data_IF_517139756648
#
_entry.id   IF_517139756648
#
_cell.length_a   1.000
_cell.length_b   1.000
_cell.length_c   1.000
_cell.angle_alpha   90.00
_cell.angle_beta   90.00
_cell.angle_gamma   90.00
#
_symmetry.space_group_name_H-M   'P 1'
#
loop_
_entity.id
_entity.type
_entity.pdbx_description
1 polymer ?
#
# COMPACT_ATOMS: atom_id res chain seq x y z
N UNK A 1 -14.98 4.13 -5.11
CA UNK A 1 -14.05 4.34 -3.87
C UNK A 1 -12.81 4.61 -4.47
N UNK A 2 -11.82 5.78 -3.48
CA UNK A 2 -10.87 6.23 -3.87
C UNK A 2 -9.91 5.84 -2.95
N UNK A 3 -8.30 5.66 -3.04
CA UNK A 3 -7.39 5.08 -2.20
C UNK A 3 -5.92 5.36 -2.78
N UNK A 4 -5.22 5.15 -1.61
CA UNK A 4 -3.77 5.28 -1.64
C UNK A 4 -2.53 4.16 -1.69
N UNK A 5 -1.25 4.10 -2.14
CA UNK A 5 -0.64 3.24 -2.52
C UNK A 5 0.55 3.94 -2.01
N UNK A 6 1.61 3.21 -0.78
CA UNK A 6 2.64 3.08 -0.94
C UNK A 6 3.58 3.35 -2.78
N UNK A 7 4.66 4.23 -3.17
CA UNK A 7 5.08 4.26 -4.01
C UNK A 7 6.38 3.13 -4.04
N UNK A 8 6.42 2.48 -3.12
CA UNK A 8 7.16 1.36 -2.87
C UNK A 8 6.40 -0.24 -3.96
N UNK A 9 5.24 -0.14 -3.52
CA UNK A 9 4.33 -1.36 -3.50
C UNK A 9 4.33 -0.86 -5.35
N UNK A 10 4.02 0.00 -5.59
CA UNK A 10 3.64 0.77 -7.41
C UNK A 10 5.25 0.14 -7.98
N UNK A 11 6.30 0.41 -7.31
CA UNK A 11 7.41 0.17 -7.95
C UNK A 11 7.83 -1.38 -7.54
N UNK A 12 7.56 -2.05 -6.73
CA UNK A 12 7.99 -3.40 -6.51
C UNK A 12 6.36 -4.11 -7.40
N UNK A 13 5.37 -3.49 -8.41
CA UNK A 13 4.48 -4.62 -8.52
C UNK A 13 3.94 -5.30 -7.74
N UNK A 14 3.74 -4.59 -6.66
CA UNK A 14 3.08 -5.84 -5.53
C UNK A 14 1.50 -5.77 -5.71
N UNK A 15 1.21 -6.92 -5.00
CA UNK A 15 -0.18 -7.37 -5.13
C UNK A 15 -1.40 -6.41 -4.36
N UNK A 16 -0.56 -5.31 -3.75
CA UNK A 16 -1.57 -4.58 -3.10
C UNK A 16 -1.67 -3.50 -4.06
N UNK A 17 -0.79 -2.76 -4.88
CA UNK A 17 -0.78 -1.80 -6.27
C UNK A 17 -2.07 -2.48 -6.95
N UNK A 18 -1.66 -3.63 -7.53
CA UNK A 18 -2.46 -4.45 -8.45
C UNK A 18 -3.90 -4.48 -8.22
N UNK A 19 -4.02 -4.56 -6.93
CA UNK A 19 -5.34 -4.67 -6.09
C UNK A 19 -6.02 -3.13 -5.99
N UNK A 20 -5.39 -2.03 -5.95
CA UNK A 20 -5.98 -0.86 -5.82
C UNK A 20 -5.92 -0.45 -7.19
N UNK A 21 -5.44 -0.95 -8.31
CA UNK A 21 -5.45 -0.16 -9.55
C UNK A 21 -6.42 -1.10 -10.28
N UNK A 22 -6.94 -2.25 -10.16
CA UNK A 22 -8.11 -2.80 -10.60
C UNK A 22 -9.46 -2.26 -9.62
N UNK A 23 -9.46 -2.06 -8.43
CA UNK A 23 -10.81 -1.68 -7.84
C UNK A 23 -11.30 -0.31 -7.83
N UNK A 24 -10.20 0.56 -7.67
CA UNK A 24 -10.36 1.87 -7.20
C UNK A 24 -11.02 2.77 -8.86
N UNK A 25 -11.83 3.80 -8.58
CA UNK A 25 -11.35 4.75 -9.71
C UNK A 25 -10.22 5.80 -9.45
N UNK A 26 -9.61 6.05 -8.67
CA UNK A 26 -8.25 7.07 -8.53
C UNK A 26 -7.46 6.21 -7.61
N UNK A 27 -6.45 6.12 -7.97
CA UNK A 27 -5.49 5.63 -6.73
C UNK A 27 -4.32 6.58 -6.68
N UNK A 28 -4.28 7.37 -5.41
CA UNK A 28 -3.08 8.04 -5.45
C UNK A 28 -1.77 7.63 -4.61
N UNK A 29 -0.81 8.47 -5.14
CA UNK A 29 0.07 7.90 -4.84
C UNK A 29 1.39 8.71 -5.27
N UNK A 30 2.63 8.72 -4.21
CA UNK A 30 3.56 9.93 -4.06
C UNK A 30 4.55 9.88 -5.34
N UNK A 31 4.77 10.14 -6.08
CA UNK A 31 5.10 10.80 -7.28
C UNK A 31 6.65 11.53 -7.26
N UNK A 32 7.71 11.17 -7.09
CA UNK A 32 9.26 11.70 -6.69
C UNK A 32 9.10 12.60 -7.85
N UNK A 33 9.08 14.08 -7.33
CA UNK A 33 9.08 14.84 -8.43
C UNK A 33 9.85 16.45 -7.33
N UNK A 34 10.39 17.24 -8.18
CA UNK A 34 11.14 18.13 -7.25
C UNK A 34 10.79 19.25 -6.84
N UNK A 35 11.14 19.95 -5.83
CA UNK A 35 10.47 20.49 -4.89
C UNK A 35 10.06 21.93 -5.04
N UNK A 36 11.43 22.56 -5.96
CA UNK A 36 10.69 23.63 -6.92
C UNK A 36 9.57 24.23 -7.44
N UNK A 37 9.20 22.53 -8.27
CA UNK A 37 7.59 22.61 -8.72
C UNK A 37 7.71 21.72 -9.88
N UNK A 38 6.60 21.20 -10.31
CA UNK A 38 6.32 20.05 -11.43
C UNK A 38 6.16 21.07 -12.89
N UNK A 39 6.63 22.34 -13.29
CA UNK A 39 6.56 22.71 -14.51
C UNK A 39 7.78 22.06 -15.45
N UNK A 40 7.35 21.98 -16.89
CA UNK A 40 8.13 21.47 -17.61
C UNK A 40 9.17 21.68 -17.46
N UNK A 41 9.87 22.67 -17.54
CA UNK A 41 11.16 23.28 -17.00
C UNK A 41 11.82 22.64 -15.93
N UNK A 42 11.42 22.80 -14.75
CA UNK A 42 11.88 22.24 -13.18
C UNK A 42 12.15 20.75 -12.91
N UNK A 43 11.17 20.08 -14.17
CA UNK A 43 11.29 18.36 -14.09
C UNK A 43 12.13 18.39 -15.27
N UNK A 44 12.63 19.18 -16.43
CA UNK A 44 13.65 18.58 -16.98
C UNK A 44 14.95 19.33 -16.37
N UNK A 45 14.84 20.35 -15.74
CA UNK A 45 16.31 20.87 -15.02
C UNK A 45 16.46 19.71 -13.82
N UNK A 46 15.37 18.41 -12.94
CA UNK A 46 15.76 17.61 -12.23
C UNK A 46 16.42 16.56 -12.75
N UNK A 47 15.67 16.00 -14.18
CA UNK A 47 15.93 14.93 -15.26
C UNK A 47 17.42 15.55 -15.48
N UNK A 48 18.25 16.25 -15.86
CA UNK A 48 19.58 16.80 -15.90
C UNK A 48 19.95 16.54 -14.91
N UNK A 49 19.87 16.77 -13.58
CA UNK A 49 20.86 16.74 -12.39
C UNK A 49 20.51 15.20 -11.81
N UNK A 50 19.79 14.13 -11.65
CA UNK A 50 19.71 12.88 -11.43
C UNK A 50 19.29 12.24 -12.32
N UNK A 51 19.99 11.45 -13.01
CA UNK A 51 20.42 10.27 -13.49
C UNK A 51 19.51 9.73 -13.17
N UNK A 52 19.20 8.90 -11.71
CA UNK A 52 18.41 8.19 -10.97
C UNK A 52 16.51 8.73 -10.97
N UNK A 53 16.73 9.89 -11.27
CA UNK A 53 15.53 10.12 -11.48
C UNK A 53 14.96 10.11 -12.73
N UNK A 54 16.01 10.12 -13.77
CA UNK A 54 15.26 9.52 -15.00
C UNK A 54 14.93 8.06 -14.99
N UNK A 55 15.92 7.60 -14.64
CA UNK A 55 15.96 5.94 -14.48
C UNK A 55 14.60 5.34 -14.16
N UNK A 56 14.37 6.10 -12.92
CA UNK A 56 13.01 5.54 -12.38
C UNK A 56 11.71 6.31 -13.36
N UNK A 57 11.62 7.32 -14.16
CA UNK A 57 10.39 7.64 -15.43
C UNK A 57 10.42 6.51 -16.24
N UNK A 58 11.62 6.10 -16.42
CA UNK A 58 11.67 5.14 -17.50
C UNK A 58 11.31 3.77 -17.28
N UNK A 59 11.54 3.31 -15.84
CA UNK A 59 11.32 2.13 -15.21
C UNK A 59 9.78 2.12 -14.83
N UNK A 60 9.12 3.41 -14.89
CA UNK A 60 7.19 3.37 -14.47
C UNK A 60 6.96 3.87 -15.80
N UNK A 61 7.60 4.10 -16.96
CA UNK A 61 6.79 3.75 -18.25
C UNK A 61 5.42 3.24 -18.46
N UNK A 62 5.64 1.92 -17.98
CA UNK A 62 4.84 1.27 -17.99
C UNK A 62 2.82 1.83 -17.11
N UNK A 63 3.59 2.44 -16.22
CA UNK A 63 2.31 3.27 -15.35
C UNK A 63 1.58 4.12 -16.26
N UNK A 64 2.37 5.34 -17.29
CA UNK A 64 1.74 6.39 -17.82
C UNK A 64 0.47 6.22 -18.53
N UNK A 65 0.02 4.77 -19.09
CA UNK A 65 -1.77 5.08 -19.76
C UNK A 65 -2.68 5.55 -18.33
N UNK A 66 -1.99 4.82 -17.47
CA UNK A 66 -2.82 5.19 -16.01
C UNK A 66 -2.29 6.61 -15.47
N UNK A 67 -1.62 7.66 -15.71
CA UNK A 67 -1.68 8.78 -15.26
C UNK A 67 -2.60 9.78 -16.23
N UNK A 68 -2.21 9.26 -17.48
CA UNK A 68 -3.20 10.11 -18.47
C UNK A 68 -4.54 9.98 -18.38
N UNK A 69 -5.14 8.62 -17.82
CA UNK A 69 -6.25 8.32 -17.64
C UNK A 69 -7.16 8.97 -16.70
N UNK A 70 -5.90 9.57 -15.63
CA UNK A 70 -6.50 9.81 -14.31
C UNK A 70 -6.99 8.81 -13.41
N UNK A 71 -6.60 7.42 -13.41
CA UNK A 71 -6.63 6.59 -12.76
C UNK A 71 -5.66 6.35 -11.42
N UNK A 72 -4.19 7.08 -11.94
CA UNK A 72 -3.24 7.65 -10.91
C UNK A 72 -3.03 8.82 -11.12
N UNK A 73 -2.78 9.22 -9.70
CA UNK A 73 -2.88 10.59 -9.15
C UNK A 73 -1.76 11.00 -8.21
N UNK A 74 -0.81 12.05 -8.17
CA UNK A 74 -0.02 12.41 -7.15
C UNK A 74 -0.65 13.18 -6.53
N UNK A 75 -1.96 14.13 -6.63
CA UNK A 75 -2.60 14.83 -5.72
C UNK A 75 -3.86 14.34 -5.34
N UNK A 76 -4.86 14.72 -4.44
CA UNK A 76 -5.87 14.58 -3.88
C UNK A 76 -6.51 15.54 -3.71
N UNK A 77 -7.77 16.36 -3.96
CA UNK A 77 -8.04 17.44 -3.24
C UNK A 77 -7.37 18.51 -3.51
N UNK A 78 -6.43 18.97 -4.25
CA UNK A 78 -5.38 19.76 -3.83
C UNK A 78 -3.77 19.52 -3.35
N UNK A 79 -3.91 18.42 -1.88
CA UNK A 79 -3.20 17.63 -1.31
C UNK A 79 -2.10 16.81 -1.94
N UNK A 80 -0.63 16.92 -1.84
CA UNK A 80 0.01 16.37 -1.89
C UNK A 80 0.73 15.21 -0.88
N UNK A 81 0.72 14.16 -0.69
CA UNK A 81 1.22 12.87 0.22
C UNK A 81 2.61 13.75 0.41
N UNK A 82 3.39 13.77 -0.36
CA UNK A 82 4.83 14.65 -0.07
C UNK A 82 5.15 15.62 1.40
N UNK A 83 4.06 16.15 1.15
CA UNK A 83 3.79 17.15 2.92
C UNK A 83 3.83 16.56 3.70
N UNK A 84 2.82 15.72 4.12
CA UNK A 84 2.22 14.24 5.07
C UNK A 84 4.41 13.66 5.21
N UNK A 85 4.97 13.67 4.15
CA UNK A 85 6.41 12.49 4.32
C UNK A 85 7.08 13.47 5.12
N UNK A 86 7.48 14.55 4.29
CA UNK A 86 8.16 15.78 5.40
C UNK A 86 7.55 15.85 7.02
N UNK A 87 6.11 16.07 6.75
CA UNK A 87 5.67 15.97 8.14
C UNK A 87 6.19 14.95 9.13
N UNK A 88 6.48 14.00 8.65
CA UNK A 88 6.61 12.61 9.44
C UNK A 88 8.18 12.20 9.61
N UNK A 89 8.79 12.90 8.84
CA UNK A 89 9.83 13.13 8.73
C UNK A 89 10.51 13.93 10.24
N UNK A 90 10.13 15.07 10.02
CA UNK A 90 9.63 16.33 10.74
C UNK A 90 9.39 15.66 12.65
N UNK A 91 8.65 14.81 12.60
CA UNK A 91 7.91 14.70 13.70
C UNK A 91 9.12 13.56 14.55
N UNK A 92 9.60 12.26 13.39
CA UNK A 92 10.68 11.60 14.07
C UNK A 92 11.99 12.49 14.50
N UNK A 93 11.96 13.59 13.94
CA UNK A 93 13.58 14.19 14.37
C UNK A 93 13.30 15.03 15.59
N UNK A 94 11.82 15.49 15.74
CA UNK A 94 11.64 16.40 16.85
C UNK A 94 10.85 15.88 18.25
N UNK A 95 10.09 14.78 17.96
CA UNK A 95 8.97 14.47 19.28
C UNK A 95 9.87 13.94 20.04
N UNK A 96 9.47 14.72 21.55
CA UNK A 96 9.65 13.85 22.83
C UNK A 96 9.57 12.32 23.07
N UNK A 97 8.60 11.62 22.11
CA UNK A 97 8.24 10.30 22.25
C UNK A 97 9.74 9.40 22.42
N UNK A 98 9.75 9.03 23.67
CA UNK A 98 11.08 7.68 23.41
C UNK A 98 10.90 7.01 22.73
N UNK A 99 9.42 6.30 22.15
CA UNK A 99 9.49 4.93 20.83
C UNK A 99 9.77 6.03 19.63
N UNK A 100 9.18 6.72 19.18
CA UNK A 100 10.04 7.17 17.83
C UNK A 100 11.29 8.04 18.24
N UNK A 101 12.29 8.31 19.28
CA UNK A 101 13.11 8.43 19.40
C UNK A 101 14.55 7.57 19.02
N UNK A 102 13.61 5.95 19.35
CA UNK A 102 14.37 4.83 18.57
C UNK A 102 14.62 4.53 16.87
N UNK A 103 13.81 5.32 16.61
CA UNK A 103 14.02 6.03 14.64
C UNK A 103 15.39 7.01 14.20
N UNK A 104 15.14 8.02 15.06
CA UNK A 104 16.04 9.09 14.91
C UNK A 104 17.53 8.44 14.45
N UNK A 105 18.48 7.47 14.79
CA UNK A 105 19.91 6.81 14.41
C UNK A 105 19.74 6.74 12.92
N UNK A 106 18.28 6.36 12.53
CA UNK A 106 18.07 5.77 10.91
C UNK A 106 17.62 6.69 9.88
N UNK A 107 17.46 8.18 11.11
CA UNK A 107 16.96 9.55 9.69
C UNK A 107 18.38 9.87 8.86
N UNK A 108 18.14 10.35 8.08
CA UNK A 108 18.97 11.98 7.55
C UNK A 108 18.41 13.02 7.17
N UNK A 109 18.90 14.26 8.53
CA UNK A 109 18.31 15.44 8.38
C UNK A 109 18.11 16.20 7.20
N UNK A 110 18.36 16.13 6.29
CA UNK A 110 18.30 16.73 5.31
C UNK A 110 17.38 16.15 4.02
N UNK A 111 17.47 14.53 4.11
CA UNK A 111 16.48 13.90 3.21
C UNK A 111 15.50 14.69 2.49
N UNK A 112 14.65 15.49 3.12
CA UNK A 112 13.38 15.83 2.69
C UNK A 112 13.43 17.51 2.83
N UNK A 113 14.35 17.96 2.40
CA UNK A 113 14.57 19.31 2.62
C UNK A 113 15.68 19.84 1.72
N UNK A 114 16.37 19.12 0.84
CA UNK A 114 17.10 19.58 -0.15
C UNK A 114 16.45 18.30 -1.47
N UNK A 115 15.91 18.89 -2.83
CA UNK A 115 15.92 18.48 -3.44
C UNK A 115 16.27 17.10 -4.32
N UNK A 116 17.77 17.49 -4.38
CA UNK A 116 19.07 16.41 -4.94
C UNK A 116 19.18 15.47 -3.93
N UNK A 117 18.75 15.55 -2.57
CA UNK A 117 18.66 14.90 -1.86
C UNK A 117 18.05 13.69 -1.06
N UNK A 118 16.83 14.63 -1.68
CA UNK A 118 15.24 13.62 -1.49
C UNK A 118 15.29 12.94 -2.61
N UNK A 119 14.95 13.28 -4.17
CA UNK A 119 15.19 12.89 -5.78
C UNK A 119 16.19 11.29 -5.41
N UNK A 120 17.22 11.91 -4.95
CA UNK A 120 18.42 10.52 -5.30
C UNK A 120 18.10 9.49 -3.84
N UNK A 121 17.48 10.06 -2.79
CA UNK A 121 17.68 8.53 -2.14
C UNK A 121 15.92 8.14 -2.24
N UNK A 122 15.29 8.81 -3.04
CA UNK A 122 13.80 8.26 -3.06
C UNK A 122 14.05 7.24 -4.09
N UNK A 123 15.04 7.86 -5.65
CA UNK A 123 14.51 7.13 -6.74
C UNK A 123 15.59 5.98 -6.86
N UNK A 124 16.28 6.01 -5.85
CA UNK A 124 17.73 5.15 -5.87
C UNK A 124 16.79 3.34 -4.92
N UNK A 125 16.25 4.47 -3.86
CA UNK A 125 15.14 3.00 -3.10
C UNK A 125 14.10 2.13 -3.95
N UNK A 126 12.94 3.31 -4.98
CA UNK A 126 12.18 2.78 -5.81
C UNK A 126 12.68 2.21 -6.79
N UNK A 127 13.95 2.39 -7.48
CA UNK A 127 14.78 1.02 -8.81
C UNK A 127 15.16 -0.09 -7.95
N UNK A 128 15.25 -0.12 -6.52
CA UNK A 128 15.43 -1.45 -6.06
C UNK A 128 14.61 -1.59 -5.25
N UNK A 129 13.46 -2.22 -5.61
CA UNK A 129 12.19 -3.02 -5.04
C UNK A 129 13.00 -4.21 -4.47
N UNK A 130 12.91 -3.85 -2.51
CA UNK A 130 12.83 -5.00 -1.61
C UNK A 130 14.37 -5.23 -1.50
N UNK A 131 15.17 -4.63 -1.81
CA UNK A 131 16.88 -4.69 -1.49
C UNK A 131 17.19 -3.59 -0.61
N UNK A 132 16.47 -3.91 0.39
CA UNK A 132 16.18 -3.14 1.65
C UNK A 132 16.68 -1.80 1.64
N UNK A 133 15.04 -1.14 1.20
CA UNK A 133 15.31 0.46 1.19
C UNK A 133 15.80 0.91 2.46
N UNK A 134 16.29 2.15 1.98
CA UNK A 134 16.67 2.94 3.15
C UNK A 134 15.68 3.65 4.50
N UNK A 135 15.75 3.05 5.48
CA UNK A 135 14.74 3.50 6.63
C UNK A 135 14.54 4.99 6.60
N UNK A 136 15.30 6.13 6.38
CA UNK A 136 15.10 7.21 6.34
C UNK A 136 14.32 7.90 5.28
N UNK A 137 14.14 7.19 4.19
CA UNK A 137 13.00 7.32 2.80
C UNK A 137 11.92 6.61 3.15
N UNK A 138 11.82 5.14 3.49
CA UNK A 138 10.65 4.10 3.25
C UNK A 138 9.95 4.06 4.45
N UNK A 139 10.43 4.91 5.61
CA UNK A 139 9.48 5.00 7.24
C UNK A 139 8.60 6.27 6.66
N UNK A 140 9.28 7.37 6.32
CA UNK A 140 8.16 8.65 6.22
C UNK A 140 7.29 8.64 5.26
N UNK A 141 7.89 8.01 3.97
CA UNK A 141 7.02 8.15 2.95
C UNK A 141 5.92 6.93 3.52
N UNK A 142 6.46 5.93 3.57
CA UNK A 142 5.06 4.78 3.95
C UNK A 142 4.06 5.10 5.38
N UNK A 143 4.46 6.03 6.21
CA UNK A 143 4.00 6.06 7.01
C UNK A 143 3.21 7.76 6.50
N UNK A 144 3.53 8.45 6.42
CA UNK A 144 2.94 9.72 5.09
C UNK A 144 1.68 9.26 4.13
N UNK A 145 1.59 8.29 4.04
CA UNK A 145 0.54 7.41 2.58
C UNK A 145 -0.66 7.21 3.33
N UNK A 146 -0.36 6.42 5.08
CA UNK A 146 -1.35 6.32 5.87
C UNK A 146 -2.26 7.39 6.37
N UNK A 147 -1.04 8.62 6.67
CA UNK A 147 -1.95 9.45 7.26
C UNK A 147 -2.24 11.08 6.31
N UNK A 148 -1.86 10.78 4.66
CA UNK A 148 -2.92 11.50 3.70
C UNK A 148 -3.79 10.66 3.45
N UNK A 149 -3.56 9.32 3.83
CA UNK A 149 -5.11 8.44 3.15
C UNK A 149 -6.31 8.75 4.65
N UNK A 150 -6.00 8.84 5.34
CA UNK A 150 -6.82 8.94 6.96
C UNK A 150 -7.45 10.50 6.91
N UNK A 151 -6.62 11.36 6.55
CA UNK A 151 -6.87 12.45 6.65
C UNK A 151 -7.90 13.06 5.25
N UNK A 152 -7.63 12.59 4.48
CA UNK A 152 -8.41 12.61 2.97
C UNK A 152 -9.32 11.40 2.90
N UNK A 153 -9.65 10.64 3.84
CA UNK A 153 -10.83 9.70 3.56
C UNK A 153 -11.02 8.46 2.88
N UNK A 154 -9.41 8.37 2.29
CA UNK A 154 -8.96 7.25 1.23
C UNK A 154 -8.87 6.24 2.14
N UNK A 155 -9.12 4.76 1.11
CA UNK A 155 -8.64 3.28 1.30
C UNK A 155 -7.08 3.12 0.89
N UNK A 156 -6.44 2.94 2.15
CA UNK A 156 -4.89 2.54 1.73
C UNK A 156 -5.10 1.22 1.39
N UNK A 157 -4.26 0.97 -0.01
CA UNK A 157 -3.78 -1.19 -0.13
C UNK A 157 -2.26 -0.84 0.17
N UNK A 158 -2.36 -2.49 0.47
CA UNK A 158 -0.92 -2.81 1.04
C UNK A 158 -0.37 -4.24 0.90
N UNK A 159 0.83 -4.32 0.28
CA UNK A 159 0.89 -5.80 -0.18
C UNK A 159 0.92 -6.46 1.85
N UNK A 160 0.50 -7.67 1.64
CA UNK A 160 1.12 -8.52 2.92
C UNK A 160 2.58 -8.87 2.91
N UNK A 161 2.81 -8.13 3.40
CA UNK A 161 4.75 -8.08 3.76
C UNK A 161 4.85 -9.31 4.15
N UNK A 162 5.55 -9.90 4.10
CA UNK A 162 6.54 -11.14 5.08
C UNK A 162 7.50 -10.54 5.67
N UNK A 163 8.09 -8.86 5.96
CA UNK A 163 8.96 -8.59 6.90
C UNK A 163 8.42 -8.58 8.20
N UNK A 164 9.38 -8.85 9.31
CA UNK A 164 8.88 -8.99 10.98
C UNK A 164 8.19 -7.31 10.96
N UNK A 165 8.63 -6.18 10.44
CA UNK A 165 7.56 -5.07 10.50
C UNK A 165 6.61 -5.10 10.13
N UNK A 166 6.10 -5.84 8.87
CA UNK A 166 4.84 -5.66 8.43
C UNK A 166 4.17 -7.01 8.94
N UNK A 167 4.65 -7.72 9.73
CA UNK A 167 3.53 -8.67 10.66
C UNK A 167 3.48 -8.01 12.20
N UNK A 168 4.30 -7.08 12.31
CA UNK A 168 3.99 -6.55 13.36
C UNK A 168 3.21 -5.31 13.15
N UNK A 169 3.25 -4.27 12.35
CA UNK A 169 2.25 -3.78 12.11
C UNK A 169 0.57 -4.21 12.21
N UNK A 170 0.81 -5.36 10.97
CA UNK A 170 -0.34 -5.98 11.20
C UNK A 170 -1.27 -6.22 12.62
N UNK A 171 -0.24 -7.02 13.65
CA UNK A 171 -0.85 -7.09 14.98
C UNK A 171 -0.89 -6.15 15.58
N UNK A 172 -0.15 -5.21 15.32
CA UNK A 172 -0.87 -3.53 15.97
C UNK A 172 -2.61 -3.75 15.90
N UNK A 173 -2.32 -3.34 13.85
CA UNK A 173 -4.07 -3.17 13.55
C UNK A 173 -4.98 -4.35 14.06
N UNK A 174 -4.56 -5.40 14.03
CA UNK A 174 -5.37 -6.86 14.45
C UNK A 174 -5.72 -6.38 15.89
N UNK A 175 -4.75 -6.04 17.14
CA UNK A 175 -5.40 -5.97 18.36
C UNK A 175 -6.05 -4.65 18.51
N UNK A 176 -6.35 -3.66 17.78
CA UNK A 176 -7.70 -2.42 17.79
C UNK A 176 -8.50 -2.98 17.46
N UNK A 177 -8.46 -3.43 16.24
CA UNK A 177 -9.95 -4.13 15.72
C UNK A 177 -9.99 -5.56 15.36
N UNK A 178 -10.93 -6.24 14.79
CA UNK A 178 -10.98 -7.47 14.09
C UNK A 178 -11.10 -6.62 12.61
N UNK A 179 -10.23 -7.16 11.29
CA UNK A 179 -10.88 -7.53 10.40
C UNK A 179 -12.27 -7.34 10.05
N UNK A 180 -12.55 -6.47 9.38
CA UNK A 180 -14.02 -5.98 8.87
C UNK A 180 -14.54 -7.14 7.50
N UNK A 181 -13.61 -7.47 6.83
CA UNK A 181 -14.10 -8.68 5.76
C UNK A 181 -12.96 -8.83 5.31
N UNK A 182 -12.98 -10.67 4.65
CA UNK A 182 -11.95 -11.10 3.44
C UNK A 182 -12.75 -11.23 2.64
N UNK A 183 -12.22 -11.39 1.33
CA UNK A 183 -12.45 -11.63 0.18
C UNK A 183 -11.25 -11.60 -1.05
N UNK A 184 -11.94 -12.74 -1.99
CA UNK A 184 -10.69 -12.72 -2.98
C UNK A 184 -11.07 -12.61 -4.48
N UNK A 185 -10.71 -12.32 -5.32
CA UNK A 185 -10.67 -11.69 -6.62
C UNK A 185 -9.51 -12.18 -7.75
N UNK A 186 -9.53 -12.19 -9.06
CA UNK A 186 -8.44 -12.25 -9.86
C UNK A 186 -8.03 -10.87 -9.99
N UNK A 187 -7.03 -10.26 -10.62
CA UNK A 187 -6.26 -9.75 -11.20
C UNK A 187 -5.28 -9.66 -12.34
N UNK A 188 -5.14 -9.02 -13.14
CA UNK A 188 -4.24 -8.82 -13.92
C UNK A 188 -2.97 -8.61 -13.28
N UNK A 189 -1.76 -9.42 -13.26
CA UNK A 189 -0.87 -8.82 -12.70
C UNK A 189 0.43 -9.06 -13.31
N UNK A 190 1.36 -7.88 -13.56
CA UNK A 190 2.77 -7.72 -14.11
C UNK A 190 2.44 -7.26 -15.43
N UNK A 191 1.30 -6.50 -15.69
CA UNK A 191 0.89 -5.87 -17.23
C UNK A 191 0.85 -4.60 -17.80
N UNK A 192 1.02 -4.01 -18.53
CA UNK A 192 0.89 -2.40 -18.78
C UNK A 192 -0.15 -1.72 -18.58
N UNK A 193 -0.25 -0.24 -17.96
CA UNK A 193 -1.20 0.72 -18.10
C UNK A 193 -2.15 0.28 -19.08
N UNK A 194 -2.20 0.33 -20.36
CA UNK A 194 -3.00 -0.50 -21.19
C UNK A 194 -3.93 -1.10 -20.81
N UNK A 195 -3.22 -2.48 -20.69
CA UNK A 195 -3.81 -3.94 -20.28
C UNK A 195 -5.07 -3.72 -19.18
N UNK A 196 -4.58 -3.05 -18.10
CA UNK A 196 -5.25 -3.07 -16.50
C UNK A 196 -6.53 -2.07 -17.46
N UNK A 197 -6.60 -0.81 -18.12
CA UNK A 197 -7.70 0.11 -18.68
C UNK A 197 -8.38 -1.00 -19.44
N UNK A 198 -7.95 -1.50 -20.46
CA UNK A 198 -8.54 -2.11 -20.98
C UNK A 198 -9.69 -3.46 -20.18
N UNK A 199 -8.87 -4.16 -19.57
CA UNK A 199 -9.80 -4.95 -18.83
C UNK A 199 -10.61 -4.43 -17.80
N UNK A 200 -10.32 -3.14 -17.38
CA UNK A 200 -11.19 -2.23 -16.16
C UNK A 200 -12.68 -1.56 -17.53
N UNK A 201 -12.70 -1.43 -18.66
CA UNK A 201 -13.14 -1.14 -19.60
C UNK A 201 -14.43 -2.44 -19.72
N UNK A 202 -13.41 -3.06 -19.60
CA UNK A 202 -14.49 -4.59 -19.72
C UNK A 202 -14.95 -5.47 -18.92
N UNK A 203 -15.07 -4.74 -18.07
CA UNK A 203 -15.73 -5.39 -16.43
C UNK A 203 -16.52 -4.24 -15.85
N UNK A 204 -16.57 -2.74 -16.65
CA UNK A 204 -16.68 -1.69 -15.64
C UNK A 204 -18.06 -1.83 -14.90
N UNK A 205 -19.12 -2.99 -15.54
CA UNK A 205 -20.40 -2.54 -14.39
C UNK A 205 -20.30 -3.45 -13.54
N UNK A 206 -19.75 -4.45 -13.24
CA UNK A 206 -19.11 -5.16 -11.79
C UNK A 206 -18.29 -4.36 -10.98
N UNK A 207 -17.53 -4.04 -12.04
CA UNK A 207 -16.18 -3.11 -10.88
C UNK A 207 -17.36 -1.98 -10.24
N UNK A 208 -17.82 -1.35 -10.85
CA UNK A 208 -18.78 -0.61 -10.24
C UNK A 208 -20.06 -1.07 -9.16
N UNK A 209 -20.42 -2.48 -9.38
CA UNK A 209 -20.84 -2.85 -8.33
C UNK A 209 -20.29 -3.36 -7.18
N UNK A 210 -19.03 -4.15 -7.11
CA UNK A 210 -17.96 -3.94 -6.32
C UNK A 210 -17.36 -3.12 -5.62
N UNK A 211 -17.71 -2.28 -6.28
CA UNK A 211 -16.90 -0.65 -5.84
C UNK A 211 -17.99 0.00 -4.94
N UNK A 212 -19.45 -0.17 -5.21
CA UNK A 212 -20.34 0.24 -4.39
C UNK A 212 -20.58 -0.64 -3.01
N UNK A 213 -20.30 -1.68 -3.36
CA UNK A 213 -20.39 -2.80 -2.08
C UNK A 213 -19.89 -2.38 -1.27
N UNK A 214 -18.25 -2.22 -1.91
CA UNK A 214 -17.06 -2.05 -0.67
C UNK A 214 -17.58 -0.36 0.08
N UNK A 215 -17.77 0.57 -0.98
CA UNK A 215 -17.97 1.72 -0.34
C UNK A 215 -19.05 1.49 0.96
N UNK A 216 -20.17 1.05 0.71
CA UNK A 216 -21.16 0.74 1.61
C UNK A 216 -20.56 0.29 2.99
N UNK A 217 -19.82 -0.99 2.78
CA UNK A 217 -19.37 -1.93 4.24
C UNK A 217 -18.25 -0.60 5.01
N UNK A 218 -17.60 0.09 4.01
CA UNK A 218 -16.74 0.76 4.07
C UNK A 218 -16.99 1.82 4.71
N UNK A 219 -18.03 2.47 4.79
CA UNK A 219 -19.06 3.57 5.12
C UNK A 219 -19.21 3.65 6.71
N UNK A 220 -19.93 2.21 6.52
CA UNK A 220 -20.54 1.89 7.62
C UNK A 220 -19.33 1.36 9.00
N UNK A 221 -18.22 0.56 8.51
CA UNK A 221 -17.41 0.56 9.25
C UNK A 221 -16.81 1.89 10.41
N UNK A 222 -16.49 2.84 8.95
CA UNK A 222 -16.06 4.43 9.75
C UNK A 222 -17.05 4.89 10.11
N UNK A 223 -18.46 4.81 10.58
CA UNK A 223 -19.34 5.07 11.32
C UNK A 223 -19.69 4.17 12.43
N UNK A 224 -18.45 3.50 12.78
CA UNK A 224 -18.67 2.34 14.10
C UNK A 224 -19.99 1.58 13.49
N UNK A 225 -20.68 1.62 12.54
CA UNK A 225 -21.91 0.62 12.82
C UNK A 225 -21.14 -1.10 13.59
N UNK A 226 -22.42 -1.36 14.09
CA UNK A 226 -22.07 -2.28 13.67
C UNK A 226 -21.63 -3.77 12.66
N UNK A 227 -21.19 -4.93 12.00
CA UNK A 227 -21.29 -5.08 11.00
C UNK A 227 -21.30 -6.72 11.07
N UNK A 228 -22.63 -6.95 10.96
CA UNK A 228 -22.50 -8.77 11.38
C UNK A 228 -21.60 -9.73 9.41
N UNK A 229 -20.78 -10.26 10.38
CA UNK A 229 -20.08 -10.62 9.06
C UNK A 229 -20.98 -11.45 7.96
N UNK A 230 -22.41 -12.10 8.35
CA UNK A 230 -22.93 -12.52 7.61
C UNK A 230 -23.88 -11.60 6.80
N UNK A 231 -23.79 -10.62 7.18
CA UNK A 231 -24.34 -9.58 6.25
C UNK A 231 -23.48 -8.47 5.06
N UNK A 232 -22.05 -8.66 5.47
CA UNK A 232 -21.14 -8.25 4.54
C UNK A 232 -21.14 -9.45 3.48
N UNK A 233 -20.98 -10.64 4.20
CA UNK A 233 -20.78 -11.97 3.55
C UNK A 233 -21.92 -11.86 2.05
N UNK A 234 -22.91 -11.46 2.40
CA UNK A 234 -24.25 -11.98 1.52
C UNK A 234 -24.27 -10.58 0.71
N UNK A 235 -23.99 -9.59 1.10
CA UNK A 235 -23.81 -8.58 0.36
C UNK A 235 -22.60 -8.55 -0.80
N UNK A 236 -21.32 -8.78 -0.77
CA UNK A 236 -20.03 -9.38 -1.00
C UNK A 236 -20.40 -10.35 -2.30
N UNK A 237 -21.08 -11.66 -1.85
CA UNK A 237 -21.18 -12.92 -2.61
C UNK A 237 -21.26 -12.89 -3.84
N UNK A 238 -22.48 -12.72 -3.84
CA UNK A 238 -23.08 -12.34 -5.61
C UNK A 238 -22.76 -11.18 -6.92
N UNK A 239 -21.69 -10.32 -5.57
CA UNK A 239 -21.09 -9.20 -6.70
C UNK A 239 -19.69 -9.77 -6.77
N UNK A 240 -19.07 -10.31 -6.43
CA UNK A 240 -17.81 -10.95 -6.64
C UNK A 240 -18.14 -11.95 -6.83
N UNK A 241 -18.98 -13.29 -7.27
CA UNK A 241 -19.33 -14.33 -8.27
C UNK A 241 -19.72 -13.49 -9.61
N UNK A 242 -19.90 -12.43 -9.88
CA UNK A 242 -19.96 -11.35 -11.25
C UNK A 242 -18.73 -11.17 -11.45
N UNK A 243 -18.71 -10.80 -10.64
CA UNK A 243 -16.82 -9.57 -11.51
C UNK A 243 -16.56 -11.20 -12.03
N UNK A 244 -16.12 -12.01 -10.93
CA UNK A 244 -15.17 -13.23 -11.57
C UNK A 244 -15.21 -13.68 -12.49
N UNK A 245 -16.68 -13.79 -12.74
CA UNK A 245 -16.99 -14.62 -14.15
C UNK A 245 -16.90 -13.78 -15.26
N UNK A 246 -16.81 -12.14 -15.56
CA UNK A 246 -16.80 -11.40 -16.23
C UNK A 246 -15.41 -10.99 -16.73
N UNK A 247 -14.74 -11.07 -15.58
CA UNK A 247 -13.08 -10.82 -15.45
C UNK A 247 -12.38 -12.19 -16.22
N UNK A 248 -13.04 -13.44 -15.99
CA UNK A 248 -12.68 -14.63 -16.98
C UNK A 248 -13.18 -14.78 -18.58
N UNK A 249 -13.86 -14.00 -18.41
CA UNK A 249 -14.76 -13.66 -19.78
C UNK A 249 -14.25 -12.77 -20.48
N UNK A 250 -13.66 -12.00 -20.16
CA UNK A 250 -12.76 -10.49 -20.74
C UNK A 250 -11.29 -10.77 -21.15
N UNK A 251 -11.22 -11.59 -20.64
CA UNK A 251 -9.48 -11.81 -20.26
C UNK A 251 -9.04 -12.44 -21.80
N UNK A 252 -9.70 -13.31 -22.55
CA UNK A 252 -8.65 -13.91 -23.95
C UNK A 252 -8.77 -12.52 -24.73
N UNK A 253 -9.89 -11.81 -24.30
CA UNK A 253 -9.78 -10.37 -25.73
C UNK A 253 -8.80 -9.32 -25.30
N UNK A 254 -9.03 -9.40 -23.65
CA UNK A 254 -7.44 -8.11 -23.13
C UNK A 254 -5.92 -8.66 -23.96
N UNK A 255 -5.68 -10.10 -23.45
CA UNK A 255 -4.20 -11.33 -23.76
C UNK A 255 -4.01 -10.75 -25.19
N UNK A 256 -5.22 -10.82 -26.24
CA UNK A 256 -5.38 -10.38 -27.32
C UNK A 256 -4.49 -9.65 -28.35
N UNK A 257 -5.01 -8.76 -27.39
CA UNK A 257 -4.54 -7.10 -27.94
C UNK A 257 -3.10 -6.92 -27.90
N UNK A 258 -2.86 -5.76 -28.74
CA UNK A 258 -1.47 -5.39 -28.92
C UNK A 258 -1.00 -5.05 -27.82
N UNK A 259 -1.81 -4.54 -27.14
CA UNK A 259 -1.16 -3.50 -25.22
C UNK A 259 -0.90 -4.99 -24.38
N UNK A 260 -1.51 -5.87 -24.61
CA UNK A 260 -0.79 -7.16 -23.87
C UNK A 260 0.63 -7.98 -23.81
N UNK A 261 1.15 -7.53 -25.13
CA UNK A 261 2.61 -8.34 -25.25
C UNK A 261 3.66 -6.90 -24.72
N UNK A 262 2.67 -5.87 -23.88
CA UNK A 262 4.19 -5.51 -22.89
C UNK A 262 4.35 -5.96 -21.36
N UNK A 263 5.22 -6.37 -21.19
CA UNK A 263 5.34 -7.07 -19.54
C UNK A 263 5.78 -5.77 -19.04
N UNK A 264 6.26 -5.54 -17.51
CA UNK A 264 6.83 -5.02 -17.07
C UNK A 264 8.26 -5.84 -17.17
N UNK A 265 9.55 -4.78 -17.48
CA UNK A 265 10.68 -5.15 -17.55
C UNK A 265 11.29 -6.52 -16.39
N UNK A 266 10.62 -6.34 -15.62
CA UNK A 266 11.11 -7.37 -14.11
C UNK A 266 10.00 -8.86 -14.49
N UNK A 267 8.80 -9.02 -15.36
CA UNK A 267 8.06 -9.81 -15.69
C UNK A 267 8.50 -10.91 -16.52
N UNK A 268 9.56 -10.71 -17.37
CA UNK A 268 9.72 -11.56 -18.24
C UNK A 268 10.05 -13.06 -18.23
N UNK A 269 9.86 -13.83 -16.68
CA UNK A 269 10.53 -14.65 -16.57
C UNK A 269 9.78 -16.07 -16.08
N UNK A 270 8.41 -15.78 -15.69
CA UNK A 270 7.86 -16.95 -15.05
C UNK A 270 6.18 -16.93 -14.59
N UNK A 271 5.63 -15.40 -14.73
CA UNK A 271 4.45 -15.03 -14.04
C UNK A 271 2.99 -15.19 -15.22
N UNK A 272 1.76 -15.92 -14.69
CA UNK A 272 0.85 -16.00 -14.94
C UNK A 272 -0.01 -14.87 -15.14
N UNK A 273 -0.33 -14.51 -16.31
CA UNK A 273 -0.96 -12.71 -16.41
C UNK A 273 -1.59 -12.50 -15.81
N UNK A 274 -2.90 -13.88 -14.61
CA UNK A 274 -3.40 -13.24 -13.37
C UNK A 274 -3.00 -14.18 -12.55
N UNK A 275 -3.44 -13.56 -10.96
CA UNK A 275 -3.70 -13.75 -10.16
C UNK A 275 -4.70 -13.99 -9.38
N UNK A 276 -5.03 -14.72 -8.38
CA UNK A 276 -6.03 -14.59 -7.39
C UNK A 276 -5.67 -13.88 -5.60
N UNK A 277 -5.95 -12.30 -5.68
CA UNK A 277 -5.65 -11.66 -4.37
C UNK A 277 -6.73 -11.82 -3.34
N UNK A 278 -6.30 -12.63 -2.45
CA UNK A 278 -6.78 -12.19 -0.88
C UNK A 278 -7.02 -11.02 -0.17
N UNK A 279 -7.74 -10.09 -0.30
CA UNK A 279 -7.58 -8.96 0.10
C UNK A 279 -8.77 -8.97 1.80
N UNK A 280 -8.14 -8.39 2.61
CA UNK A 280 -8.74 -8.29 4.07
C UNK A 280 -8.48 -6.74 4.47
N UNK A 281 -9.86 -6.16 4.71
CA UNK A 281 -10.00 -4.95 5.56
C UNK A 281 -9.91 -4.90 6.31
N UNK A 282 -9.54 -3.97 6.95
CA UNK A 282 -9.39 -3.64 8.84
C UNK A 282 -9.12 -2.15 8.62
N UNK A 283 -9.27 -1.85 9.91
CA UNK A 283 -9.09 -0.49 10.48
C UNK A 283 -8.49 -0.01 11.15
N UNK A 284 -6.87 0.22 10.43
CA UNK A 284 -5.47 0.46 11.25
C UNK A 284 -5.37 1.99 11.85
N UNK A 285 -4.92 2.23 13.35
CA UNK A 285 -3.95 3.34 13.09
C UNK A 285 -3.36 4.05 11.82
N UNK A 286 -3.44 5.07 11.76
CA UNK A 286 -2.36 5.52 10.65
C UNK A 286 -1.00 5.79 11.08
N UNK A 287 -0.85 5.21 12.11
CA UNK A 287 0.76 5.40 12.23
C UNK A 287 0.97 3.93 12.97
N UNK A 288 0.00 3.03 12.57
CA UNK A 288 0.75 1.32 13.23
C UNK A 288 2.03 1.23 12.33
N UNK A 289 2.12 1.86 11.49
CA UNK A 289 3.80 1.58 10.44
C UNK A 289 5.07 1.99 11.78
N UNK A 290 4.93 3.80 12.08
CA UNK A 290 5.62 4.63 12.75
C UNK A 290 5.80 3.01 14.11
N UNK A 291 5.03 3.14 14.51
CA UNK A 291 4.63 2.34 15.66
C UNK A 291 5.45 1.05 15.97
N UNK A 292 5.09 0.11 14.68
CA UNK A 292 5.88 -1.37 14.39
C UNK A 292 7.16 -0.90 14.09
N UNK A 293 7.94 -0.03 12.83
CA UNK A 293 8.98 0.85 13.02
C UNK A 293 9.75 0.82 14.02
N UNK A 294 9.08 1.52 15.27
CA UNK A 294 9.43 1.97 16.19
C UNK A 294 10.21 0.82 16.78
N UNK A 295 9.19 -0.26 17.24
CA UNK A 295 9.64 -1.67 17.96
C UNK A 295 10.62 -2.52 17.37
N UNK A 296 10.77 -2.08 15.93
CA UNK A 296 11.50 -3.08 15.34
C UNK A 296 13.20 -2.60 15.59
N UNK A 297 13.11 -1.09 15.03
CA UNK A 297 14.53 -0.21 15.50
C UNK A 297 14.86 -0.89 17.22
N UNK A 298 14.07 -0.82 17.87
CA UNK A 298 14.51 -1.25 19.53
C UNK A 298 15.10 -2.64 19.40
N UNK A 299 14.87 -3.52 18.36
CA UNK A 299 15.41 -4.82 18.44
C UNK A 299 16.74 -4.94 18.11
N UNK A 300 17.05 -3.93 17.09
CA UNK A 300 18.35 -3.82 16.28
C UNK A 300 19.25 -3.15 17.00
N UNK A 301 18.95 -2.61 18.24
CA UNK A 301 19.84 -1.76 19.54
C UNK A 301 20.79 -2.65 19.88
N UNK A 302 22.31 -3.00 19.95
CA UNK A 302 22.98 -3.66 20.81
C UNK A 302 22.65 -3.68 22.37
N UNK A 303 21.69 -4.84 22.17
CA UNK A 303 21.98 -5.53 24.20
C UNK A 303 23.60 -4.64 25.09
N UNK A 304 23.55 -3.93 25.75
CA UNK A 304 24.58 -3.17 26.22
C UNK A 304 24.70 -4.51 27.10
N UNK A 305 26.06 -5.21 27.19
CA UNK A 305 26.53 -6.88 27.92
C UNK A 305 26.20 -6.83 29.27
N UNK A 306 24.13 -7.43 28.91
CA UNK A 306 24.02 -7.50 30.40
C UNK A 306 24.05 -9.26 30.62
N UNK A 307 25.30 -9.82 31.29
CA UNK A 307 25.28 -10.65 32.37
C UNK A 307 23.66 -11.12 32.78
N UNK A 308 23.27 -12.41 32.14
CA UNK A 308 21.81 -12.50 32.67
C UNK A 308 21.36 -12.49 34.21
N UNK A 309 20.06 -12.35 34.43
CA UNK A 309 18.78 -13.44 35.29
C UNK A 309 17.54 -13.42 34.00
N UNK A 310 17.15 -14.85 33.78
CA UNK A 310 16.66 -15.01 32.71
C UNK A 310 15.11 -14.53 32.83
N UNK A 311 14.82 -14.68 31.08
CA UNK A 311 13.77 -14.09 30.37
C UNK A 311 12.80 -14.90 31.33
N UNK A 312 11.61 -14.38 32.15
CA UNK A 312 10.56 -14.54 32.55
C UNK A 312 8.99 -13.99 32.97
N UNK A 313 9.80 -12.45 33.25
CA UNK A 313 9.13 -11.91 33.88
C UNK A 313 9.21 -10.17 33.44
N UNK A 314 9.60 -10.10 32.54
CA UNK A 314 9.44 -8.47 31.48
C UNK A 314 7.80 -8.02 31.29
N UNK A 315 7.49 -7.53 32.15
CA UNK A 315 5.83 -7.56 32.12
C UNK A 315 5.71 -5.92 31.01
N UNK A 316 4.75 -5.77 30.38
CA UNK A 316 4.80 -4.91 29.14
C UNK A 316 4.44 -3.25 29.98
N UNK A 317 5.17 -2.36 29.38
CA UNK A 317 4.89 -0.94 29.98
C UNK A 317 4.03 -0.67 29.20
N UNK A 318 2.70 -1.06 29.60
CA UNK A 318 1.33 -0.37 28.58
C UNK A 318 0.69 0.87 29.21
N UNK A 319 1.87 1.70 29.44
CA UNK A 319 1.27 2.76 29.86
C UNK A 319 1.70 4.28 29.45
N UNK A 320 2.60 4.16 28.47
CA UNK A 320 2.59 5.54 26.84
C UNK A 320 0.86 6.21 26.72
N UNK A 321 1.00 7.17 27.00
CA UNK A 321 -0.21 8.00 26.85
C UNK A 321 -0.65 7.98 25.44
N UNK A 322 -1.58 7.08 25.01
CA UNK A 322 -1.90 6.63 23.79
C UNK A 322 -2.42 8.02 22.94
N UNK A 323 -1.74 8.44 22.35
CA UNK A 323 -1.53 9.28 21.20
C UNK A 323 -2.99 9.05 20.26
N UNK A 324 -4.00 9.40 20.85
CA UNK A 324 -4.91 8.75 19.44
C UNK A 324 -5.16 9.36 18.21
N UNK A 325 -4.31 8.86 17.11
CA UNK A 325 -3.74 8.71 15.91
C UNK A 325 -5.76 8.71 14.96
N UNK A 326 -5.70 9.51 14.05
CA UNK A 326 -7.23 9.16 12.96
C UNK A 326 -6.98 7.65 12.89
N UNK A 327 -7.68 7.00 12.14
CA UNK A 327 -7.85 5.32 11.98
C UNK A 327 -7.83 5.68 10.39
N UNK A 328 -7.23 4.54 9.65
CA UNK A 328 -7.58 4.32 8.16
C UNK A 328 -8.28 3.22 7.90
N UNK A 329 -8.81 3.29 7.06
CA UNK A 329 -9.24 1.94 6.21
C UNK A 329 -8.01 1.38 5.53
N UNK A 330 -7.83 0.11 5.62
CA UNK A 330 -6.68 -0.90 5.21
C UNK A 330 -7.09 -1.90 3.84
N UNK A 331 -6.91 -2.08 3.47
CA UNK A 331 -7.35 -3.24 2.63
C UNK A 331 -5.46 -3.76 1.74
N UNK A 332 -5.50 -5.33 2.79
CA UNK A 332 -4.08 -5.72 2.29
C UNK A 332 -4.08 -6.98 1.88
N UNK A 333 -3.76 -6.90 0.41
CA UNK A 333 -3.63 -8.00 -0.29
C UNK A 333 -2.50 -8.96 -0.65
N UNK A 334 -2.86 -10.52 -0.53
CA UNK A 334 -1.83 -11.40 -0.26
C UNK A 334 -2.18 -12.24 -1.96
N UNK A 335 -1.14 -12.69 -2.63
CA UNK A 335 -1.50 -13.23 -3.65
C UNK A 335 -1.53 -14.66 -2.86
N UNK A 336 -2.23 -15.27 -3.79
CA UNK A 336 -2.69 -16.69 -3.31
C UNK A 336 -1.83 -17.69 -4.26
N UNK A 337 -1.20 -19.00 -3.81
CA UNK A 337 -0.69 -19.82 -4.74
C UNK A 337 -1.78 -20.54 -5.87
N UNK A 338 -0.85 -20.14 -7.18
CA UNK A 338 -1.64 -20.70 -8.46
C UNK A 338 -1.87 -22.03 -8.13
N UNK A 339 -1.81 -23.33 -7.72
CA UNK A 339 -2.25 -24.26 -7.19
C UNK A 339 -3.27 -24.60 -6.49
N UNK A 340 -4.34 -23.89 -6.53
CA UNK A 340 -5.78 -23.94 -5.47
C UNK A 340 -6.43 -23.72 -5.96
N UNK A 341 -7.53 -24.55 -6.83
CA UNK A 341 -8.45 -23.63 -7.17
C UNK A 341 -9.38 -23.14 -5.96
N UNK A 342 -10.29 -21.64 -6.15
CA UNK A 342 -10.79 -20.84 -5.64
C UNK A 342 -11.88 -22.00 -4.54
N UNK A 343 -12.49 -23.00 -5.76
CA UNK A 343 -13.42 -23.63 -5.37
C UNK A 343 -13.24 -24.79 -3.74
N UNK A 344 -12.32 -25.30 -3.81
CA UNK A 344 -11.42 -26.03 -3.22
C UNK A 344 -10.90 -25.86 -1.83
N UNK A 345 -11.07 -24.38 -1.12
CA UNK A 345 -11.11 -23.68 0.11
C UNK A 345 -12.32 -23.51 0.58
N UNK A 346 -12.55 -24.47 1.36
CA UNK A 346 -12.96 -23.98 2.68
C UNK A 346 -11.75 -22.36 3.17
N UNK A 347 -11.83 -21.88 2.72
CA UNK A 347 -11.77 -20.46 3.19
C UNK A 347 -11.75 -20.92 4.88
N UNK A 348 -10.92 -20.78 5.73
CA UNK A 348 -11.34 -20.67 7.28
C UNK A 348 -12.69 -20.48 7.34
N UNK A 349 -13.98 -21.41 7.83
CA UNK A 349 -14.90 -20.44 8.12
C UNK A 349 -14.65 -19.97 8.99
N UNK A 350 -14.42 -18.20 9.01
CA UNK A 350 -14.61 -17.30 10.08
C UNK A 350 -14.96 -18.09 11.65
N UNK A 351 -13.58 -18.64 11.84
CA UNK A 351 -13.61 -18.93 13.75
C UNK A 351 -14.31 -17.72 14.68
N UNK A 352 -15.57 -17.33 14.26
CA UNK A 352 -16.22 -16.73 15.05
C UNK A 352 -15.54 -16.48 16.38
N UNK A 353 -14.40 -16.14 16.36
CA UNK A 353 -14.42 -15.48 18.16
C UNK A 353 -15.42 -15.22 18.66
N UNK A 354 -16.30 -15.92 19.82
CA UNK A 354 -16.95 -15.67 20.58
C UNK A 354 -16.45 -14.71 21.77
#
# INVERSE_FOLDING_TARGET
MFSAISPYDLASGSPGAFAALALSHRVVTLLPAPLEGTSPAEIRSAIDRSPLFHDLMESWRWTQPLWHSGLLASTHAGHHPFDDARAVSELIAASPDPALATLRPFMHASTFRETGAYLDALCRDLLRPGAGADPAALIPVSAAMDRFAARCGLVVFKAASPSSSGRLERRIADRDAPPICRFSLPVLQLRSGDAILAMRDAIASELDALSNALDTILSDARAGNSLSPSSVSASLDSVLDRFQRSFHAALPGVLDSAHAKDFLPSARRTGTPVATLSLTASLAPADALLQAAARAARQLRPRPDREFPSPRAAQSPDSAAEMSFPRVLTLIAKQLPWDQPAHDRELPRTRLTK
#
